data_IF_088886440141
#
_entry.id   IF_088886440141
#
_cell.length_a   1.000
_cell.length_b   1.000
_cell.length_c   1.000
_cell.angle_alpha   90.00
_cell.angle_beta   90.00
_cell.angle_gamma   90.00
#
_symmetry.space_group_name_H-M   'P 1'
#
loop_
_entity.id
_entity.type
_entity.pdbx_description
1 polymer ?
#
# COMPACT_ATOMS: atom_id res chain seq x y z
N UNK A 1 4.55 -23.97 3.49
CA UNK A 1 5.06 -23.08 4.44
C UNK A 1 6.72 -22.92 3.67
N UNK A 2 7.17 -22.12 4.06
CA UNK A 2 8.61 -21.41 3.77
C UNK A 2 9.49 -21.61 5.17
N UNK A 3 11.13 -22.61 4.66
CA UNK A 3 12.01 -22.43 5.63
C UNK A 3 13.12 -21.41 5.31
N UNK A 4 13.62 -20.32 5.96
CA UNK A 4 14.26 -19.57 5.95
C UNK A 4 16.20 -19.66 5.73
N UNK A 5 16.79 -19.38 5.39
CA UNK A 5 18.20 -19.57 5.29
C UNK A 5 18.66 -17.95 5.51
N UNK A 6 19.38 -18.56 6.50
CA UNK A 6 19.97 -17.30 7.45
C UNK A 6 21.69 -17.35 7.24
N UNK A 7 22.46 -15.97 7.41
CA UNK A 7 23.76 -15.98 8.26
C UNK A 7 24.02 -17.10 8.98
N UNK A 8 25.19 -18.19 8.95
CA UNK A 8 24.78 -18.66 10.02
C UNK A 8 26.42 -17.86 10.79
N UNK A 9 26.74 -18.25 11.98
CA UNK A 9 27.64 -18.07 12.97
C UNK A 9 28.66 -19.02 13.24
N UNK A 10 29.86 -18.65 12.74
CA UNK A 10 31.24 -19.48 12.19
C UNK A 10 32.07 -19.03 13.25
N UNK A 11 32.04 -18.52 13.86
CA UNK A 11 33.09 -18.22 15.04
C UNK A 11 32.51 -16.77 15.71
N UNK A 12 33.29 -17.17 16.95
CA UNK A 12 33.00 -16.01 18.57
C UNK A 12 33.07 -14.62 18.20
N UNK A 13 33.43 -14.21 17.48
CA UNK A 13 33.87 -12.55 17.08
C UNK A 13 33.25 -12.49 15.35
N UNK A 14 33.08 -13.26 15.07
CA UNK A 14 31.92 -12.72 13.69
C UNK A 14 30.76 -11.75 13.69
N UNK A 15 30.75 -11.22 13.25
CA UNK A 15 29.54 -9.97 13.17
C UNK A 15 28.74 -9.79 11.59
N UNK A 16 29.26 -10.13 10.76
CA UNK A 16 29.12 -10.68 9.29
C UNK A 16 29.87 -10.87 8.68
N UNK A 17 28.98 -11.89 7.48
CA UNK A 17 29.81 -12.72 6.45
C UNK A 17 29.62 -12.15 5.29
N UNK A 18 30.42 -12.68 4.18
CA UNK A 18 30.32 -12.40 2.87
C UNK A 18 29.56 -13.55 1.94
N UNK A 19 29.05 -13.54 0.97
CA UNK A 19 28.63 -13.94 -0.17
C UNK A 19 29.28 -14.27 -0.90
N UNK A 20 30.16 -15.19 -1.24
CA UNK A 20 31.24 -15.06 -2.55
C UNK A 20 30.07 -15.88 -3.94
N UNK A 21 29.59 -16.49 -3.27
CA UNK A 21 28.63 -17.16 -4.71
C UNK A 21 26.88 -18.02 -4.43
N UNK A 22 26.22 -18.29 -5.10
CA UNK A 22 25.28 -19.06 -5.02
C UNK A 22 25.95 -20.22 -5.71
N UNK A 23 25.30 -21.30 -5.26
CA UNK A 23 25.48 -22.66 -6.00
C UNK A 23 24.03 -23.30 -6.72
N UNK A 24 23.24 -22.69 -6.27
CA UNK A 24 21.63 -22.70 -6.57
C UNK A 24 21.00 -21.37 -7.07
N UNK A 25 20.32 -20.87 -8.37
CA UNK A 25 19.55 -20.53 -8.74
C UNK A 25 17.95 -20.36 -7.90
N UNK A 26 17.67 -18.96 -7.68
CA UNK A 26 16.55 -19.20 -7.44
C UNK A 26 14.89 -19.54 -8.45
N UNK A 27 14.16 -20.08 -7.63
CA UNK A 27 13.59 -21.01 -8.64
C UNK A 27 14.02 -22.99 -8.89
N UNK A 28 15.73 -22.90 -8.55
CA UNK A 28 16.10 -24.25 -8.39
C UNK A 28 15.56 -25.38 -7.32
N UNK A 29 15.04 -27.10 -7.27
CA UNK A 29 14.50 -27.60 -6.52
C UNK A 29 16.14 -28.01 -5.62
N UNK A 30 15.47 -27.61 -4.18
CA UNK A 30 16.75 -28.29 -3.51
C UNK A 30 15.93 -29.47 -2.39
N UNK A 31 17.01 -30.07 -2.12
CA UNK A 31 16.73 -31.16 -1.07
C UNK A 31 17.74 -30.48 0.37
N UNK A 32 17.20 -31.09 1.30
CA UNK A 32 17.80 -30.75 2.78
C UNK A 32 19.20 -31.27 3.19
N UNK A 33 19.97 -30.29 3.04
CA UNK A 33 21.47 -30.50 3.38
C UNK A 33 22.23 -30.56 2.24
N UNK A 34 21.65 -29.51 1.09
CA UNK A 34 21.98 -30.11 -0.42
C UNK A 34 22.66 -28.16 0.15
N UNK A 35 24.10 -28.10 -0.72
CA UNK A 35 24.70 -26.64 -0.57
C UNK A 35 24.16 -26.36 -1.35
N UNK A 36 23.63 -24.49 -1.04
CA UNK A 36 22.81 -23.74 -1.65
C UNK A 36 23.62 -22.43 -1.77
N UNK A 37 24.72 -21.87 -1.01
CA UNK A 37 25.25 -21.18 -1.47
C UNK A 37 27.31 -21.27 -0.59
N UNK A 38 28.12 -20.19 -1.05
CA UNK A 38 29.39 -19.91 -0.12
C UNK A 38 29.64 -18.87 0.00
N UNK A 39 29.64 -19.09 1.40
CA UNK A 39 29.99 -17.73 2.29
C UNK A 39 31.66 -17.22 2.79
N UNK A 40 32.19 -16.70 2.72
CA UNK A 40 33.53 -16.35 3.72
C UNK A 40 33.57 -15.40 4.42
N UNK A 41 34.35 -15.81 5.50
CA UNK A 41 34.30 -15.21 7.03
C UNK A 41 35.63 -15.03 7.03
N UNK A 42 36.28 -14.51 7.93
CA UNK A 42 37.70 -13.82 8.38
C UNK A 42 38.66 -14.74 7.81
N UNK A 43 37.94 -15.92 8.06
CA UNK A 43 39.74 -17.26 8.02
C UNK A 43 39.25 -18.34 7.03
N UNK A 44 38.00 -18.68 6.83
CA UNK A 44 37.59 -19.89 6.19
C UNK A 44 36.21 -19.76 5.29
N UNK A 45 36.32 -20.06 3.56
CA UNK A 45 35.28 -20.27 3.23
C UNK A 45 34.00 -21.50 3.33
N UNK A 46 32.97 -21.47 3.33
CA UNK A 46 32.12 -22.85 3.98
C UNK A 46 30.75 -22.48 3.16
N UNK A 47 30.43 -23.31 2.61
CA UNK A 47 29.08 -24.01 2.14
C UNK A 47 27.39 -23.45 3.25
N UNK A 48 26.64 -23.17 2.57
CA UNK A 48 25.78 -23.11 3.48
C UNK A 48 24.40 -24.29 3.11
N UNK A 49 23.55 -24.94 3.83
CA UNK A 49 23.31 -26.01 3.27
C UNK A 49 21.59 -25.76 3.30
N UNK A 50 20.50 -26.38 2.50
CA UNK A 50 19.34 -25.94 2.65
C UNK A 50 18.69 -26.56 4.35
N UNK A 51 18.11 -25.78 4.66
CA UNK A 51 17.53 -26.32 6.25
C UNK A 51 16.05 -27.09 6.02
N UNK A 52 15.32 -27.12 4.40
CA UNK A 52 14.40 -28.05 3.86
C UNK A 52 14.80 -28.73 2.32
N UNK A 53 13.68 -29.59 2.16
CA UNK A 53 13.16 -30.05 0.55
C UNK A 53 12.12 -29.18 0.32
N UNK A 54 12.49 -28.23 -1.02
CA UNK A 54 11.59 -27.77 -1.87
C UNK A 54 12.33 -26.92 -2.89
N UNK A 55 11.31 -25.72 -3.16
CA UNK A 55 12.30 -25.22 -4.01
C UNK A 55 12.75 -23.41 -3.79
N UNK A 56 13.85 -23.61 -4.35
CA UNK A 56 14.88 -22.07 -3.75
C UNK A 56 14.07 -20.62 -3.96
N UNK A 57 13.61 -19.98 -2.83
CA UNK A 57 12.98 -18.81 -3.19
C UNK A 57 13.85 -17.52 -3.81
N UNK A 58 13.35 -16.41 -3.86
CA UNK A 58 14.52 -15.21 -4.17
C UNK A 58 15.36 -14.78 -3.57
N UNK A 59 16.54 -14.60 -4.10
CA UNK A 59 17.93 -14.42 -3.63
C UNK A 59 18.01 -12.82 -3.02
N UNK A 60 17.94 -12.62 -1.58
CA UNK A 60 18.10 -11.27 -1.06
C UNK A 60 19.32 -10.77 -0.75
N UNK A 61 20.55 -11.56 -0.80
CA UNK A 61 21.49 -10.99 -0.85
C UNK A 61 22.67 -11.60 -1.99
N UNK A 62 22.81 -10.86 -2.74
CA UNK A 62 24.00 -11.12 -3.85
C UNK A 62 25.13 -11.41 -3.75
N UNK A 63 25.56 -12.42 -4.86
CA UNK A 63 27.01 -12.57 -4.89
C UNK A 63 28.03 -11.50 -4.58
N UNK A 64 28.80 -11.32 -3.84
CA UNK A 64 29.49 -10.22 -3.12
C UNK A 64 29.53 -9.36 -1.86
N UNK A 65 28.04 -9.19 -1.95
CA UNK A 65 27.36 -8.95 -0.78
C UNK A 65 27.77 -9.15 0.44
N UNK A 66 27.89 -8.53 1.73
CA UNK A 66 28.01 -8.66 3.36
C UNK A 66 26.95 -8.94 3.62
N UNK A 67 26.31 -9.62 5.03
CA UNK A 67 24.97 -9.67 5.31
C UNK A 67 25.36 -9.60 7.34
N UNK A 68 24.96 -9.16 8.19
CA UNK A 68 24.92 -9.29 9.31
C UNK A 68 24.43 -11.08 10.10
N UNK A 69 25.49 -11.66 10.76
CA UNK A 69 25.06 -12.60 11.18
C UNK A 69 22.98 -12.79 11.91
N UNK A 70 22.57 -13.77 11.68
CA UNK A 70 21.27 -14.27 11.91
C UNK A 70 20.53 -13.38 10.60
N UNK A 71 21.14 -12.19 9.83
CA UNK A 71 20.29 -11.90 8.50
C UNK A 71 19.99 -13.09 7.30
N UNK A 72 18.66 -12.75 6.86
CA UNK A 72 17.96 -14.04 5.90
C UNK A 72 18.93 -13.69 4.45
N UNK A 73 18.97 -14.46 3.98
CA UNK A 73 19.45 -14.58 2.95
C UNK A 73 18.36 -14.99 1.59
N UNK A 74 18.08 -16.16 2.20
CA UNK A 74 16.98 -16.57 1.25
C UNK A 74 15.81 -17.02 2.27
N UNK A 75 14.85 -17.91 1.19
CA UNK A 75 14.37 -19.33 1.95
C UNK A 75 13.95 -20.43 0.86
N UNK A 76 13.90 -21.55 1.38
CA UNK A 76 12.85 -22.12 0.62
C UNK A 76 11.43 -22.81 0.76
N UNK A 77 10.79 -22.59 -0.10
CA UNK A 77 9.03 -23.07 -0.51
C UNK A 77 9.06 -24.75 -0.33
N UNK A 78 8.77 -25.44 1.35
CA UNK A 78 8.38 -26.00 1.14
C UNK A 78 6.90 -27.09 0.73
N UNK A 79 6.21 -26.40 -0.50
CA UNK A 79 5.02 -26.75 -0.25
C UNK A 79 5.44 -26.03 -2.29
N UNK A 80 5.26 -26.80 -2.94
CA UNK A 80 4.93 -26.52 -4.81
C UNK A 80 3.40 -26.51 -4.41
N UNK A 81 2.66 -25.47 -4.29
CA UNK A 81 1.45 -26.15 -5.06
C UNK A 81 1.71 -26.76 -6.38
N UNK A 82 0.06 -28.27 -6.32
CA UNK A 82 0.46 -28.37 -7.45
C UNK A 82 -0.22 -27.61 -8.33
N UNK A 83 0.49 -27.91 -9.61
CA UNK A 83 0.16 -26.96 -10.68
C UNK A 83 -1.56 -27.11 -10.75
N UNK A 84 -2.12 -25.85 -10.68
CA UNK A 84 -3.59 -25.54 -10.81
C UNK A 84 -4.02 -26.42 -12.55
N UNK A 85 -4.66 -27.92 -11.98
CA UNK A 85 -5.02 -28.35 -13.35
C UNK A 85 -6.06 -27.92 -13.16
N UNK A 86 -6.40 -26.75 -14.31
CA UNK A 86 -7.31 -25.97 -14.95
C UNK A 86 -8.46 -27.24 -15.68
N UNK A 87 -9.34 -27.56 -14.99
CA UNK A 87 -10.43 -28.24 -15.54
C UNK A 87 -11.21 -27.53 -16.69
N UNK A 88 -10.47 -27.60 -17.98
CA UNK A 88 -11.19 -26.90 -19.24
C UNK A 88 -11.72 -27.82 -20.15
N UNK A 89 -13.21 -27.56 -20.70
CA UNK A 89 -12.90 -28.53 -21.80
C UNK A 89 -12.23 -28.58 -23.07
N UNK A 90 -12.18 -29.35 -24.25
CA UNK A 90 -11.33 -29.49 -25.76
C UNK A 90 -11.95 -28.14 -26.11
N UNK A 91 -12.92 -27.50 -26.19
CA UNK A 91 -13.53 -26.51 -26.74
C UNK A 91 -13.25 -25.37 -26.43
N UNK A 92 -13.38 -25.02 -25.01
CA UNK A 92 -12.45 -23.81 -23.95
C UNK A 92 -11.21 -23.93 -24.56
N UNK A 93 -10.20 -24.76 -24.66
CA UNK A 93 -9.06 -24.70 -24.77
C UNK A 93 -8.39 -23.94 -26.10
N UNK A 94 -9.46 -25.03 -26.99
CA UNK A 94 -9.64 -23.86 -28.45
C UNK A 94 -9.56 -22.51 -28.62
N UNK A 95 -10.70 -22.09 -28.16
CA UNK A 95 -11.29 -20.80 -27.60
C UNK A 95 -10.47 -20.00 -26.82
N UNK A 96 -10.17 -20.84 -26.32
CA UNK A 96 -9.04 -19.29 -25.24
C UNK A 96 -7.33 -19.24 -26.08
N UNK A 97 -6.95 -19.90 -27.24
CA UNK A 97 -6.19 -20.25 -27.51
C UNK A 97 -6.21 -19.61 -28.83
N UNK A 98 -7.47 -19.52 -28.98
CA UNK A 98 -8.07 -18.36 -30.76
C UNK A 98 -8.11 -17.02 -30.20
N UNK A 99 -8.47 -17.08 -29.29
CA UNK A 99 -8.70 -15.62 -28.09
C UNK A 99 -7.39 -14.95 -27.91
N UNK A 100 -6.37 -15.43 -27.34
CA UNK A 100 -4.82 -15.26 -26.73
C UNK A 100 -5.34 -15.29 -25.14
N UNK A 101 -6.66 -16.01 -24.79
CA UNK A 101 -6.97 -15.67 -23.40
C UNK A 101 -6.20 -16.88 -22.35
N UNK A 102 -5.74 -16.13 -21.40
CA UNK A 102 -5.15 -17.38 -20.59
C UNK A 102 -6.35 -17.81 -19.17
N UNK A 103 -6.44 -19.08 -19.79
CA UNK A 103 -7.28 -19.68 -18.88
C UNK A 103 -7.27 -19.64 -17.52
N UNK A 104 -6.34 -19.49 -16.90
CA UNK A 104 -6.42 -19.33 -15.24
C UNK A 104 -6.54 -18.15 -14.82
N UNK A 105 -7.68 -17.41 -15.76
CA UNK A 105 -8.00 -15.35 -15.20
C UNK A 105 -9.21 -15.89 -15.79
N UNK A 106 -10.10 -17.10 -16.30
CA UNK A 106 -11.52 -17.05 -16.36
C UNK A 106 -12.52 -18.08 -15.93
N UNK A 107 -13.18 -17.59 -15.28
CA UNK A 107 -14.05 -17.53 -14.08
C UNK A 107 -14.46 -19.10 -14.63
N UNK A 108 -14.95 -20.27 -14.31
CA UNK A 108 -14.93 -21.17 -14.69
C UNK A 108 -16.80 -21.60 -13.88
N UNK A 109 -17.95 -22.13 -14.90
CA UNK A 109 -19.10 -22.00 -14.90
C UNK A 109 -19.54 -23.73 -14.93
N UNK A 110 -18.81 -24.58 -15.76
CA UNK A 110 -19.43 -25.50 -16.22
C UNK A 110 -19.85 -26.73 -14.77
N UNK A 111 -20.35 -27.87 -15.17
CA UNK A 111 -20.09 -28.48 -14.02
C UNK A 111 -18.90 -28.94 -13.25
N UNK A 112 -18.46 -29.28 -12.43
CA UNK A 112 -17.83 -29.67 -11.23
C UNK A 112 -16.29 -28.53 -11.33
N UNK A 113 -16.87 -27.63 -11.64
CA UNK A 113 -16.15 -26.20 -11.45
C UNK A 113 -15.08 -26.21 -12.95
N UNK A 114 -15.40 -26.78 -14.27
CA UNK A 114 -15.12 -26.90 -15.49
C UNK A 114 -15.28 -25.51 -15.98
N UNK A 115 -14.01 -25.15 -16.84
CA UNK A 115 -14.28 -24.01 -17.85
C UNK A 115 -14.79 -24.17 -18.89
N UNK A 116 -15.99 -24.07 -19.36
CA UNK A 116 -16.17 -24.14 -20.48
C UNK A 116 -16.51 -23.08 -21.83
N UNK A 117 -16.50 -22.98 -23.16
CA UNK A 117 -16.22 -22.08 -24.11
C UNK A 117 -17.06 -20.90 -23.89
N UNK A 118 -18.09 -20.80 -23.11
CA UNK A 118 -19.17 -19.96 -23.05
C UNK A 118 -18.34 -18.86 -22.19
N UNK A 119 -18.05 -19.48 -21.21
CA UNK A 119 -16.87 -19.00 -19.54
C UNK A 119 -15.54 -18.06 -20.62
N UNK A 120 -15.04 -18.23 -21.45
CA UNK A 120 -14.17 -18.09 -22.57
C UNK A 120 -14.05 -16.57 -23.09
N UNK A 121 -15.36 -17.05 -24.11
CA UNK A 121 -16.03 -15.98 -24.73
C UNK A 121 -17.09 -14.77 -23.67
N UNK A 122 -17.19 -15.39 -22.13
CA UNK A 122 -17.89 -13.98 -21.88
C UNK A 122 -16.48 -13.16 -20.81
N UNK A 123 -15.48 -13.55 -21.02
CA UNK A 123 -14.24 -13.23 -20.40
C UNK A 123 -13.73 -12.20 -21.70
N UNK A 124 -13.80 -12.61 -22.89
CA UNK A 124 -13.18 -12.11 -23.92
C UNK A 124 -14.26 -10.71 -24.58
N UNK A 125 -15.53 -10.94 -23.83
CA UNK A 125 -16.37 -9.72 -24.57
C UNK A 125 -16.23 -8.69 -22.94
N UNK A 126 -15.84 -8.92 -21.60
CA UNK A 126 -15.45 -8.37 -20.42
C UNK A 126 -14.72 -7.61 -20.69
N UNK A 127 -13.18 -7.79 -21.55
CA UNK A 127 -11.81 -7.56 -22.01
C UNK A 127 -12.42 -6.15 -22.99
N UNK A 128 -13.11 -5.94 -23.78
CA UNK A 128 -13.40 -5.24 -24.64
C UNK A 128 -14.68 -4.06 -24.19
N UNK A 129 -15.08 -3.99 -22.93
CA UNK A 129 -16.15 -3.31 -22.10
C UNK A 129 -15.18 -2.17 -21.61
N UNK A 130 -14.18 -2.28 -21.25
CA UNK A 130 -13.24 -1.47 -20.75
C UNK A 130 -11.92 -0.77 -21.14
N UNK A 131 -12.31 -0.64 -22.13
CA UNK A 131 -11.44 0.58 -22.92
C UNK A 131 -12.27 1.69 -22.54
N UNK A 132 -11.40 2.92 -22.05
CA UNK A 132 -12.49 4.41 -22.35
C UNK A 132 -12.29 4.62 -23.70
N UNK A 133 -13.35 5.01 -23.94
CA UNK A 133 -13.95 5.81 -25.53
C UNK A 133 -13.19 7.19 -25.41
N UNK A 134 -12.09 7.18 -26.99
CA UNK A 134 -11.75 8.32 -26.80
C UNK A 134 -12.63 9.50 -27.84
N UNK A 135 -12.08 10.41 -27.47
CA UNK A 135 -13.09 11.70 -28.08
C UNK A 135 -13.45 11.25 -29.82
N UNK A 136 -14.40 11.88 -29.85
CA UNK A 136 -14.57 11.30 -31.44
C UNK A 136 -14.11 12.60 -32.08
N UNK A 137 -13.10 12.33 -32.89
CA UNK A 137 -12.66 13.63 -34.46
C UNK A 137 -12.80 12.43 -35.16
N UNK A 138 -13.78 13.81 -35.67
CA UNK A 138 -14.27 13.23 -37.62
C UNK A 138 -13.15 12.96 -38.37
N UNK A 139 -13.65 11.53 -38.58
CA UNK A 139 -12.15 11.36 -39.51
C UNK A 139 -12.51 11.33 -41.28
N UNK A 140 -11.97 12.30 -41.61
CA UNK A 140 -11.75 12.37 -43.22
C UNK A 140 -11.10 10.89 -43.62
N UNK A 141 -12.06 10.48 -44.88
CA UNK A 141 -11.98 9.53 -45.41
C UNK A 141 -10.60 9.56 -46.24
N UNK A 142 -9.55 9.14 -45.40
CA UNK A 142 -8.28 8.51 -46.11
C UNK A 142 -8.23 7.13 -47.19
N UNK A 143 -8.38 7.55 -48.12
CA UNK A 143 -8.69 5.99 -49.17
C UNK A 143 -7.72 4.87 -48.19
N UNK A 144 -7.95 3.97 -48.18
CA UNK A 144 -7.52 2.58 -47.53
C UNK A 144 -6.46 2.52 -48.61
N UNK A 145 -5.11 2.68 -48.21
CA UNK A 145 -4.14 1.55 -48.92
C UNK A 145 -4.17 0.18 -50.00
N UNK A 146 -4.58 0.22 -51.30
CA UNK A 146 -4.35 -0.54 -51.95
C UNK A 146 -3.51 -1.92 -51.00
N UNK A 147 -3.93 -3.23 -50.97
CA UNK A 147 -3.04 -3.88 -50.72
C UNK A 147 -1.62 -3.92 -51.22
N UNK A 148 -0.55 -4.50 -50.41
CA UNK A 148 0.80 -4.68 -51.34
C UNK A 148 1.07 -5.29 -52.54
N UNK A 149 1.15 -5.22 -53.58
CA UNK A 149 1.54 -6.61 -54.52
C UNK A 149 2.75 -6.90 -54.42
N UNK A 150 2.61 -8.35 -53.86
CA UNK A 150 3.82 -9.24 -53.32
C UNK A 150 4.22 -10.07 -54.13
N UNK A 151 5.44 -10.71 -54.26
CA UNK A 151 6.20 -11.66 -55.20
C UNK A 151 5.58 -13.00 -54.23
N UNK A 152 5.41 -14.07 -54.70
CA UNK A 152 4.90 -15.19 -54.58
C UNK A 152 6.42 -15.73 -53.74
N UNK A 153 7.61 -15.56 -53.70
CA UNK A 153 8.70 -15.85 -53.34
C UNK A 153 8.98 -15.04 -52.01
N UNK A 154 8.41 -13.14 -52.25
CA UNK A 154 8.61 -12.93 -51.18
C UNK A 154 7.72 -13.37 -50.26
N UNK A 155 6.57 -13.76 -50.68
CA UNK A 155 5.61 -14.51 -49.36
C UNK A 155 5.83 -15.20 -48.60
N UNK A 156 6.52 -16.17 -49.37
CA UNK A 156 7.31 -17.49 -48.53
C UNK A 156 8.43 -16.95 -47.74
N UNK A 157 8.90 -16.41 -47.86
CA UNK A 157 10.03 -15.33 -47.28
C UNK A 157 9.53 -14.77 -45.97
N UNK A 158 8.69 -14.05 -45.94
CA UNK A 158 7.62 -13.38 -45.22
C UNK A 158 6.98 -14.47 -43.87
N UNK A 159 6.40 -15.49 -44.46
CA UNK A 159 5.89 -16.18 -43.73
C UNK A 159 6.68 -17.38 -42.65
N UNK A 160 8.21 -17.35 -44.02
CA UNK A 160 9.50 -18.09 -42.90
C UNK A 160 10.14 -17.37 -41.98
N UNK A 161 10.11 -15.74 -42.00
CA UNK A 161 11.11 -15.25 -41.28
C UNK A 161 10.20 -14.66 -40.47
N UNK A 162 8.66 -14.22 -40.35
CA UNK A 162 7.98 -14.21 -39.23
C UNK A 162 7.86 -12.30 -39.77
N UNK A 163 7.51 -11.77 -41.27
CA UNK A 163 7.84 -10.20 -41.07
C UNK A 163 6.38 -10.21 -42.04
N UNK A 164 5.85 -8.88 -40.86
CA UNK A 164 4.88 -8.48 -41.52
C UNK A 164 4.66 -7.45 -43.22
N UNK A 165 4.33 -7.98 -44.06
CA UNK A 165 4.54 -7.45 -45.42
C UNK A 165 3.30 -5.74 -45.65
N UNK A 166 2.56 -5.38 -44.58
CA UNK A 166 2.05 -4.14 -44.63
C UNK A 166 3.49 -3.35 -44.32
N UNK A 167 4.28 -3.55 -43.68
CA UNK A 167 4.89 -2.68 -42.95
C UNK A 167 5.82 -2.70 -44.32
N UNK A 168 6.02 -3.69 -44.80
CA UNK A 168 7.36 -3.61 -45.79
C UNK A 168 6.96 -2.69 -47.51
N UNK A 169 7.66 -2.10 -47.79
CA UNK A 169 7.87 -1.11 -48.68
C UNK A 169 9.03 -2.22 -49.92
N UNK A 170 8.02 -1.53 -50.84
CA UNK A 170 8.12 -2.77 -51.95
C UNK A 170 8.77 -1.98 -52.76
N UNK A 171 10.28 -2.40 -53.36
CA UNK A 171 11.45 -1.96 -54.20
C UNK A 171 11.11 -2.35 -55.53
N UNK A 172 10.52 -3.45 -55.87
CA UNK A 172 10.38 -3.78 -56.77
C UNK A 172 9.56 -3.26 -58.34
N UNK A 173 9.36 -3.81 -59.66
CA UNK A 173 8.55 -2.61 -60.64
C UNK A 173 7.05 -2.68 -60.10
N UNK A 174 6.64 -0.97 -59.91
CA UNK A 174 5.53 -0.58 -59.93
C UNK A 174 5.46 -1.13 -57.98
N UNK A 175 6.02 -0.93 -57.34
CA UNK A 175 5.61 -0.92 -55.83
C UNK A 175 6.10 -2.42 -55.29
N UNK A 176 5.98 -3.26 -56.12
CA UNK A 176 6.28 -4.55 -55.61
C UNK A 176 7.09 -5.28 -54.57
N UNK A 177 6.54 -5.98 -53.71
CA UNK A 177 7.48 -6.25 -52.14
C UNK A 177 8.37 -7.56 -53.09
N UNK A 178 9.74 -7.47 -52.85
CA UNK A 178 10.13 -8.74 -53.61
C UNK A 178 11.33 -8.85 -52.07
N UNK A 179 12.06 -10.22 -52.13
CA UNK A 179 12.64 -10.84 -51.58
C UNK A 179 13.54 -10.39 -50.92
N UNK A 180 14.09 -9.31 -51.47
CA UNK A 180 15.51 -8.57 -50.59
C UNK A 180 14.43 -7.79 -50.06
N UNK A 181 13.33 -7.27 -50.23
CA UNK A 181 12.92 -6.42 -49.12
C UNK A 181 12.42 -6.96 -47.91
N UNK A 182 12.39 -8.21 -47.93
CA UNK A 182 11.90 -9.29 -46.52
C UNK A 182 12.79 -9.36 -46.10
N UNK A 183 13.74 -9.47 -46.67
CA UNK A 183 15.43 -9.70 -45.52
C UNK A 183 15.99 -8.61 -44.80
N UNK A 184 15.72 -7.60 -45.92
CA UNK A 184 16.20 -5.98 -45.18
C UNK A 184 15.35 -6.12 -44.43
N UNK A 185 14.21 -6.14 -44.05
CA UNK A 185 13.06 -6.09 -42.71
C UNK A 185 13.11 -7.21 -41.93
N UNK A 186 13.35 -8.44 -42.23
CA UNK A 186 14.02 -9.06 -41.31
C UNK A 186 15.09 -8.72 -40.30
N UNK A 187 16.30 -8.14 -41.11
CA UNK A 187 17.77 -8.17 -40.61
C UNK A 187 16.89 -6.31 -39.98
N UNK A 188 16.37 -5.66 -40.32
CA UNK A 188 15.99 -4.99 -39.22
C UNK A 188 15.61 -4.83 -38.09
N UNK A 189 14.62 -5.79 -38.26
CA UNK A 189 13.94 -6.32 -36.76
C UNK A 189 14.81 -7.28 -35.93
N UNK A 190 16.23 -7.87 -36.44
CA UNK A 190 16.94 -8.54 -35.64
C UNK A 190 17.87 -7.14 -34.76
N UNK A 191 17.52 -5.76 -35.42
CA UNK A 191 18.86 -5.11 -34.53
C UNK A 191 18.26 -4.63 -33.41
N UNK A 192 19.34 -5.08 -32.25
CA UNK A 192 19.14 -4.41 -30.90
C UNK A 192 17.94 -3.34 -31.20
N UNK A 193 16.10 -3.46 -30.34
CA UNK A 193 16.04 -2.44 -30.24
C UNK A 193 16.70 -1.43 -29.30
N UNK A 194 17.00 -0.33 -29.35
CA UNK A 194 17.78 0.60 -28.58
C UNK A 194 16.81 0.34 -27.37
N UNK A 195 17.48 0.12 -25.85
CA UNK A 195 16.94 0.19 -24.70
C UNK A 195 16.08 1.56 -24.54
N UNK A 196 14.77 1.31 -23.92
CA UNK A 196 13.77 1.92 -23.60
C UNK A 196 14.40 2.75 -23.14
N UNK A 197 14.50 4.72 -22.77
CA UNK A 197 14.97 5.36 -22.01
C UNK A 197 14.64 4.76 -20.24
N UNK A 198 15.33 4.50 -19.35
CA UNK A 198 15.35 3.77 -18.35
C UNK A 198 14.49 5.34 -17.72
N UNK A 199 13.90 5.86 -16.85
CA UNK A 199 12.68 6.48 -16.32
C UNK A 199 14.17 7.18 -14.87
N UNK A 200 14.55 8.33 -15.15
CA UNK A 200 14.96 8.89 -13.98
C UNK A 200 14.38 8.79 -12.41
N UNK A 201 15.37 7.64 -11.88
CA UNK A 201 15.17 7.19 -10.26
C UNK A 201 15.49 9.02 -9.71
N UNK A 202 14.63 9.06 -8.70
CA UNK A 202 15.02 10.26 -7.59
C UNK A 202 14.87 9.74 -6.35
N UNK A 203 15.98 9.80 -5.83
CA UNK A 203 16.09 9.52 -4.17
C UNK A 203 15.01 10.52 -3.24
N UNK A 204 14.64 9.56 -2.37
CA UNK A 204 13.61 10.59 -1.08
C UNK A 204 14.48 11.33 -0.89
N UNK A 205 13.73 12.78 -0.80
CA UNK A 205 14.45 13.70 0.14
C UNK A 205 14.85 13.06 2.04
N UNK A 206 15.25 13.77 2.58
CA UNK A 206 15.91 13.29 4.18
C UNK A 206 14.55 12.96 4.82
N UNK A 207 13.70 13.91 4.81
CA UNK A 207 12.11 13.43 5.16
C UNK A 207 11.58 12.86 5.14
N UNK A 208 11.06 12.30 3.96
CA UNK A 208 10.43 11.57 3.03
C UNK A 208 11.14 10.03 3.38
N UNK A 209 12.43 9.77 3.19
CA UNK A 209 13.00 9.18 3.89
C UNK A 209 12.22 8.09 5.30
N UNK A 210 12.66 9.03 5.89
CA UNK A 210 12.38 9.19 7.74
C UNK A 210 10.83 8.49 7.89
N UNK A 211 10.14 9.23 6.76
CA UNK A 211 8.68 8.83 6.95
C UNK A 211 8.16 7.16 6.49
N UNK A 212 8.87 7.16 5.30
CA UNK A 212 8.87 5.65 4.50
C UNK A 212 9.22 4.94 5.26
N UNK A 213 10.57 4.68 6.09
CA UNK A 213 11.13 4.01 7.02
C UNK A 213 10.11 3.42 8.04
N UNK A 214 9.58 4.81 9.27
CA UNK A 214 8.63 4.71 10.03
C UNK A 214 7.35 3.78 9.63
N UNK A 215 6.95 4.16 8.82
CA UNK A 215 5.54 3.26 7.99
C UNK A 215 5.69 2.52 7.91
N UNK A 216 6.84 1.81 6.97
CA UNK A 216 7.14 0.53 6.22
C UNK A 216 7.36 -0.45 7.65
N UNK A 217 8.09 0.03 8.76
CA UNK A 217 8.17 -0.71 10.16
C UNK A 217 7.33 -0.92 10.76
N UNK A 218 6.32 0.30 10.61
CA UNK A 218 5.11 0.60 12.04
C UNK A 218 4.10 -0.55 10.96
N UNK A 219 4.18 -0.64 9.75
CA UNK A 219 3.38 -1.74 8.86
C UNK A 219 3.21 -3.12 9.38
N UNK A 220 4.23 -3.58 8.93
CA UNK A 220 5.61 -4.71 8.81
C UNK A 220 5.47 -5.50 10.48
N UNK A 221 5.56 -4.50 11.54
CA UNK A 221 5.63 -5.11 12.77
C UNK A 221 4.87 -4.81 13.96
N UNK A 222 3.40 -3.64 13.53
CA UNK A 222 2.24 -3.64 14.28
C UNK A 222 1.23 -4.56 13.66
N UNK A 223 0.21 -5.80 14.28
CA UNK A 223 -1.02 -6.54 13.40
C UNK A 223 -1.70 -5.03 14.21
N UNK A 224 -2.28 -4.75 12.70
CA UNK A 224 -3.26 -3.71 13.11
C UNK A 224 -4.84 -4.07 12.93
N UNK A 225 -5.41 -3.55 13.89
CA UNK A 225 -6.97 -4.04 14.02
C UNK A 225 -7.82 -2.72 13.78
N UNK A 226 -8.57 -2.76 12.78
CA UNK A 226 -9.53 -1.67 12.70
C UNK A 226 -11.25 -1.67 12.85
N UNK A 227 -11.42 -0.67 13.45
CA UNK A 227 -13.01 -0.78 13.87
C UNK A 227 -13.36 0.73 13.13
N UNK A 228 -14.94 0.86 13.03
CA UNK A 228 -15.11 2.06 12.16
C UNK A 228 -16.47 1.84 13.12
N UNK A 229 -17.19 3.31 13.12
CA UNK A 229 -18.32 3.54 13.38
C UNK A 229 -18.96 4.96 12.77
N UNK A 230 -20.24 4.64 12.44
CA UNK A 230 -20.86 6.62 12.16
C UNK A 230 -21.34 7.16 13.33
N UNK A 231 -20.97 8.31 13.84
CA UNK A 231 -21.12 9.21 14.60
C UNK A 231 -22.00 10.31 13.79
N UNK A 232 -23.32 10.56 14.82
CA UNK A 232 -24.26 11.89 14.42
C UNK A 232 -23.18 13.31 14.63
N UNK A 233 -23.42 14.01 14.02
CA UNK A 233 -22.32 15.22 14.08
C UNK A 233 -22.90 16.98 13.98
N UNK A 234 -24.65 17.00 14.82
CA UNK A 234 -25.54 17.82 14.67
C UNK A 234 -24.96 18.70 15.58
N UNK A 235 -25.00 17.84 16.75
CA UNK A 235 -24.86 18.53 18.31
C UNK A 235 -23.41 19.32 18.06
N UNK A 236 -22.18 18.09 17.93
CA UNK A 236 -21.00 18.93 17.45
C UNK A 236 -20.81 20.22 16.48
N UNK A 237 -21.24 20.11 15.64
CA UNK A 237 -21.39 21.38 14.47
C UNK A 237 -22.20 22.41 15.13
N UNK A 238 -23.39 22.40 15.72
CA UNK A 238 -23.87 23.66 16.77
C UNK A 238 -23.38 24.21 17.77
N UNK A 239 -22.67 22.56 18.88
CA UNK A 239 -21.63 23.47 19.71
C UNK A 239 -20.40 24.90 18.93
N UNK A 240 -20.01 23.91 17.95
CA UNK A 240 -18.83 24.68 17.41
C UNK A 240 -18.98 25.83 16.60
N UNK A 241 -20.17 26.09 15.98
CA UNK A 241 -21.23 27.26 15.57
C UNK A 241 -20.93 28.19 16.89
N UNK A 242 -21.88 27.71 18.25
CA UNK A 242 -22.34 28.81 18.81
C UNK A 242 -21.00 29.06 19.52
N UNK A 243 -19.54 28.45 19.92
CA UNK A 243 -18.58 28.82 20.21
C UNK A 243 -17.65 29.85 19.11
N UNK A 244 -17.75 29.67 18.05
CA UNK A 244 -16.93 29.56 16.76
C UNK A 244 -16.13 31.46 17.14
N UNK A 245 -17.30 32.57 17.23
CA UNK A 245 -16.76 33.88 17.51
C UNK A 245 -16.36 33.85 18.90
N UNK A 246 -16.94 33.57 20.03
CA UNK A 246 -16.38 34.00 21.46
C UNK A 246 -14.90 33.28 21.86
N UNK A 247 -14.29 31.98 20.87
CA UNK A 247 -12.80 31.67 20.79
C UNK A 247 -12.24 32.46 19.94
N UNK A 248 -12.70 32.72 18.73
CA UNK A 248 -12.05 33.68 17.87
C UNK A 248 -11.73 35.20 18.73
N UNK A 249 -12.71 35.47 19.16
CA UNK A 249 -12.27 36.91 19.84
C UNK A 249 -11.35 36.87 21.47
N UNK A 250 -11.13 35.64 22.32
CA UNK A 250 -10.26 35.30 23.24
C UNK A 250 -9.25 34.92 22.79
N UNK A 251 -8.84 34.20 21.88
CA UNK A 251 -7.47 33.67 21.32
C UNK A 251 -6.71 34.18 20.24
N UNK A 252 -8.31 35.15 19.11
CA UNK A 252 -7.41 35.61 17.91
C UNK A 252 -7.22 34.20 16.74
N UNK A 253 -7.81 32.93 17.10
CA UNK A 253 -7.83 31.98 16.31
C UNK A 253 -9.23 31.21 16.06
N UNK A 254 -9.64 31.01 14.90
CA UNK A 254 -10.93 30.13 14.76
C UNK A 254 -10.81 28.65 14.84
N UNK A 255 -12.12 28.65 15.73
CA UNK A 255 -12.40 26.90 16.21
C UNK A 255 -12.75 26.01 15.10
N UNK A 256 -11.88 24.97 14.60
CA UNK A 256 -12.01 23.92 13.64
C UNK A 256 -12.85 22.96 14.64
N UNK A 257 -13.18 22.09 13.39
CA UNK A 257 -13.57 20.77 14.05
C UNK A 257 -12.42 19.89 14.63
N UNK A 258 -11.92 19.70 14.44
CA UNK A 258 -10.32 19.40 14.44
C UNK A 258 -9.81 19.25 16.25
N UNK A 259 -10.07 20.36 16.52
CA UNK A 259 -9.90 21.30 18.05
C UNK A 259 -10.63 20.39 18.49
N UNK A 260 -12.08 20.31 18.54
CA UNK A 260 -13.07 19.94 19.12
C UNK A 260 -12.73 18.31 19.64
N UNK A 261 -12.14 17.58 18.39
CA UNK A 261 -12.41 15.99 18.36
C UNK A 261 -10.45 15.82 18.57
N UNK A 262 -9.40 16.80 19.09
CA UNK A 262 -8.84 16.79 19.85
C UNK A 262 -9.00 16.63 21.32
N UNK A 263 -9.87 17.56 21.84
CA UNK A 263 -10.53 17.38 23.12
C UNK A 263 -11.31 16.39 23.57
N UNK A 264 -11.92 15.38 22.61
CA UNK A 264 -12.70 14.61 22.53
C UNK A 264 -11.83 13.01 22.54
N UNK A 265 -10.78 13.48 22.06
CA UNK A 265 -9.99 11.99 22.04
C UNK A 265 -8.77 12.25 23.61
N UNK A 266 -8.73 13.53 23.96
CA UNK A 266 -8.31 13.82 25.09
C UNK A 266 -8.94 12.81 25.99
N UNK A 267 -10.25 13.22 26.44
CA UNK A 267 -10.88 12.81 26.96
C UNK A 267 -11.15 11.25 27.14
N UNK A 268 -11.23 11.07 25.72
CA UNK A 268 -11.95 9.50 25.95
C UNK A 268 -10.63 8.87 26.47
N UNK A 269 -9.43 9.04 25.89
CA UNK A 269 -8.04 8.32 26.75
C UNK A 269 -7.72 8.77 28.29
N UNK A 270 -8.25 10.18 28.77
CA UNK A 270 -8.10 9.89 29.93
C UNK A 270 -9.45 8.99 31.08
N UNK A 271 -10.45 8.48 30.39
CA UNK A 271 -11.56 7.89 30.90
C UNK A 271 -11.28 6.19 30.58
N UNK A 272 -10.04 5.87 29.54
CA UNK A 272 -9.81 4.92 28.83
C UNK A 272 -8.16 4.72 29.19
N UNK A 273 -7.93 4.37 30.59
CA UNK A 273 -6.00 4.43 30.45
C UNK A 273 -5.47 3.22 30.02
N UNK A 274 -6.60 2.23 29.43
CA UNK A 274 -5.83 0.92 28.49
C UNK A 274 -5.83 0.92 27.26
N UNK A 275 -6.31 2.10 27.14
CA UNK A 275 -6.11 2.46 25.29
C UNK A 275 -4.74 3.28 25.22
N UNK A 276 -4.94 4.62 26.25
CA UNK A 276 -3.38 5.06 26.38
C UNK A 276 -2.33 4.61 26.78
N UNK A 277 -1.55 3.85 26.12
CA UNK A 277 -0.47 2.87 25.92
C UNK A 277 0.71 2.81 24.78
N UNK A 278 1.84 2.68 24.87
CA UNK A 278 2.63 2.54 23.93
C UNK A 278 3.24 1.27 23.93
N UNK A 279 3.97 0.71 22.93
CA UNK A 279 4.47 -0.69 22.49
C UNK A 279 5.82 -0.42 22.98
N UNK A 280 6.79 -1.06 23.77
CA UNK A 280 8.10 -0.85 24.07
C UNK A 280 8.46 -2.13 23.47
N UNK A 281 9.27 -2.06 22.10
CA UNK A 281 10.45 -3.12 21.45
C UNK A 281 12.04 -3.41 21.91
N UNK A 282 12.33 -2.64 22.55
CA UNK A 282 13.63 -2.78 23.44
C UNK A 282 13.50 -3.73 24.13
N UNK A 283 12.68 -4.22 25.07
CA UNK A 283 11.90 -5.03 26.12
C UNK A 283 12.47 -6.70 25.40
N UNK A 284 13.18 -7.83 25.93
CA UNK A 284 12.46 -8.71 25.90
C UNK A 284 11.31 -9.60 25.60
N UNK A 285 10.67 -9.67 24.59
CA UNK A 285 9.62 -10.22 24.15
C UNK A 285 8.57 -8.93 23.79
N UNK A 286 8.72 -8.09 23.80
CA UNK A 286 8.00 -6.88 24.13
C UNK A 286 7.63 -6.54 25.38
N UNK A 287 7.04 -5.30 25.58
CA UNK A 287 6.25 -4.66 26.78
C UNK A 287 5.20 -3.24 26.40
N UNK A 288 4.52 -3.05 27.14
CA UNK A 288 3.40 -2.16 27.41
C UNK A 288 3.77 -1.28 28.44
N UNK A 289 3.78 -0.11 27.87
CA UNK A 289 4.38 1.25 28.76
C UNK A 289 2.81 2.24 29.06
N UNK A 290 2.56 2.29 30.39
CA UNK A 290 1.03 2.86 30.35
C UNK A 290 1.80 4.54 30.51
N UNK A 291 0.81 5.05 29.96
CA UNK A 291 1.15 6.81 29.39
C UNK A 291 0.26 7.78 30.62
N UNK A 292 0.88 8.37 31.38
CA UNK A 292 0.04 9.03 32.61
C UNK A 292 -0.49 10.85 31.80
N UNK A 293 -0.39 11.05 30.64
CA UNK A 293 -0.92 11.91 29.56
C UNK A 293 -1.29 11.69 28.77
N UNK A 294 -2.45 12.50 28.64
CA UNK A 294 -3.57 12.30 27.34
C UNK A 294 -2.64 13.26 26.78
N UNK A 295 -1.80 12.97 25.75
CA UNK A 295 -1.17 13.61 24.48
C UNK A 295 -1.35 13.03 23.02
N UNK A 296 -2.60 14.19 22.47
CA UNK A 296 -2.78 14.04 20.99
C UNK A 296 -2.10 14.29 20.04
N UNK A 297 -1.24 13.68 19.18
CA UNK A 297 -0.75 14.39 17.63
C UNK A 297 -2.01 14.32 16.55
N UNK A 298 -1.37 15.34 16.26
CA UNK A 298 -2.58 16.03 15.15
C UNK A 298 -1.98 15.97 14.13
N UNK A 299 -1.91 14.58 12.81
CA UNK A 299 -2.03 15.18 11.28
C UNK A 299 -1.80 16.15 10.76
N UNK A 300 -0.49 16.68 10.25
CA UNK A 300 -0.64 17.59 9.43
C UNK A 300 -0.22 17.59 8.09
N UNK A 301 -0.75 18.08 6.82
CA UNK A 301 0.18 17.93 5.34
C UNK A 301 0.94 18.99 5.68
N UNK A 302 2.51 19.28 5.56
CA UNK A 302 2.67 20.32 4.99
C UNK A 302 3.73 20.11 4.12
N UNK A 303 3.97 21.63 3.01
CA UNK A 303 4.78 21.33 1.76
C UNK A 303 5.64 20.04 2.01
N UNK A 304 7.02 19.94 2.76
CA UNK A 304 7.70 19.37 3.08
C UNK A 304 7.09 17.71 3.60
N UNK A 305 5.95 17.58 4.09
CA UNK A 305 5.34 16.24 4.09
C UNK A 305 4.58 16.32 5.02
N UNK A 306 4.21 14.88 5.41
CA UNK A 306 3.26 14.72 6.74
C UNK A 306 4.04 14.42 8.25
N UNK A 307 3.74 15.75 8.68
CA UNK A 307 4.01 15.97 10.15
C UNK A 307 2.71 15.59 11.53
N UNK A 308 3.23 15.24 12.50
CA UNK A 308 2.21 14.71 13.53
C UNK A 308 2.80 15.53 14.68
N UNK A 309 2.47 17.00 15.09
CA UNK A 309 2.84 17.58 16.07
C UNK A 309 1.32 17.14 17.20
N UNK A 310 2.58 17.44 18.66
CA UNK A 310 2.00 16.99 19.76
C UNK A 310 0.62 17.88 20.73
N UNK A 311 -0.70 17.58 21.05
CA UNK A 311 -0.97 19.03 21.80
C UNK A 311 -1.14 17.94 22.68
N UNK A 312 -0.36 18.29 24.21
CA UNK A 312 0.17 17.68 25.19
C UNK A 312 -1.02 18.01 26.26
N UNK A 313 -1.38 17.30 26.80
CA UNK A 313 -2.82 17.09 28.35
C UNK A 313 -3.81 17.64 27.75
N UNK A 314 -4.33 16.85 26.30
CA UNK A 314 -5.39 17.55 25.93
C UNK A 314 -6.97 17.09 26.61
N UNK A 315 -6.92 16.63 27.31
CA UNK A 315 -7.35 15.99 28.50
C UNK A 315 -8.21 17.16 29.41
N UNK A 316 -6.86 17.93 29.68
CA UNK A 316 -7.13 19.08 31.02
C UNK A 316 -7.34 20.56 29.93
N UNK A 317 -6.99 20.77 28.85
CA UNK A 317 -6.66 21.98 28.05
C UNK A 317 -8.33 22.35 27.33
N UNK A 318 -8.80 23.82 27.73
CA UNK A 318 -10.14 24.01 27.22
C UNK A 318 -9.65 24.04 25.43
N UNK A 319 -11.25 24.29 24.64
CA UNK A 319 -11.24 24.43 23.18
C UNK A 319 -10.16 25.49 22.61
N UNK A 320 -10.42 26.68 23.49
CA UNK A 320 -9.42 27.92 23.30
C UNK A 320 -8.26 27.53 23.20
N UNK A 321 -7.30 27.09 24.44
CA UNK A 321 -6.06 26.60 24.55
C UNK A 321 -5.55 25.53 23.40
N UNK A 322 -6.90 24.50 22.99
CA UNK A 322 -6.43 23.69 22.19
C UNK A 322 -5.96 24.22 20.79
N UNK A 323 -7.32 25.40 20.49
CA UNK A 323 -7.09 25.95 19.17
C UNK A 323 -6.27 26.92 18.66
N UNK A 324 -5.93 27.36 20.23
CA UNK A 324 -4.32 28.40 20.24
C UNK A 324 -3.51 27.23 19.72
N UNK A 325 -3.11 26.52 20.68
CA UNK A 325 -1.95 25.71 20.35
C UNK A 325 -1.31 25.28 18.85
N UNK A 326 -3.01 24.18 18.34
CA UNK A 326 -2.68 23.65 17.38
C UNK A 326 -2.34 24.82 16.49
N UNK A 327 -3.19 26.40 16.08
CA UNK A 327 -2.26 27.07 15.39
C UNK A 327 -1.35 27.23 15.53
N UNK A 328 -0.33 27.88 16.66
CA UNK A 328 0.68 27.73 16.96
C UNK A 328 2.05 26.96 16.05
N UNK A 329 1.58 25.69 16.55
CA UNK A 329 2.31 24.05 16.49
C UNK A 329 1.51 24.26 14.52
N UNK A 330 0.57 24.54 13.47
CA UNK A 330 0.51 24.72 12.46
C UNK A 330 1.51 25.42 11.87
N UNK A 331 1.42 26.86 12.34
CA UNK A 331 2.61 27.85 11.46
C UNK A 331 3.88 27.70 11.78
N UNK A 332 4.41 27.08 12.70
CA UNK A 332 6.02 26.73 13.21
C UNK A 332 5.97 25.78 11.95
N UNK A 333 4.97 24.71 11.97
CA UNK A 333 5.30 23.80 10.81
C UNK A 333 5.64 24.17 9.41
N UNK A 334 4.88 24.88 9.14
CA UNK A 334 4.68 25.62 8.05
C UNK A 334 6.03 26.61 7.76
N UNK A 335 6.60 27.48 8.20
CA UNK A 335 7.76 27.77 8.65
C UNK A 335 9.40 26.48 8.98
N UNK A 336 8.71 25.61 8.84
CA UNK A 336 9.86 24.62 8.90
C UNK A 336 10.54 24.75 10.75
N UNK A 337 9.86 25.39 11.55
CA UNK A 337 9.88 25.49 12.97
C UNK A 337 10.04 24.30 13.95
N UNK A 338 8.99 23.58 14.13
CA UNK A 338 9.02 22.41 14.58
C UNK A 338 10.21 21.93 14.85
N UNK A 339 10.53 22.38 16.63
CA UNK A 339 11.52 21.56 17.30
C UNK A 339 10.95 20.20 17.50
N UNK A 340 11.85 19.10 17.69
CA UNK A 340 11.63 18.11 18.24
C UNK A 340 10.61 17.16 19.18
N UNK A 341 10.26 18.77 20.87
CA UNK A 341 9.62 18.28 21.44
C UNK A 341 8.06 18.68 20.86
N UNK A 342 7.89 19.03 20.28
CA UNK A 342 6.91 19.25 19.70
C UNK A 342 6.04 18.33 18.87
N UNK A 343 6.60 16.94 18.46
CA UNK A 343 6.80 15.72 17.72
C UNK A 343 7.18 14.44 18.87
N UNK A 344 7.14 14.76 19.36
CA UNK A 344 7.48 13.78 20.92
C UNK A 344 6.74 13.40 21.73
N UNK A 345 6.37 12.20 22.39
CA UNK A 345 5.80 11.95 23.57
C UNK A 345 4.49 12.45 23.17
N UNK A 346 3.74 12.21 22.47
CA UNK A 346 2.57 11.85 21.52
C UNK A 346 1.43 10.27 22.00
N UNK A 347 0.78 9.91 22.61
CA UNK A 347 0.23 9.00 23.10
C UNK A 347 -0.84 8.68 22.07
N UNK A 348 -1.62 9.33 21.19
CA UNK A 348 -2.53 8.83 20.02
C UNK A 348 -2.41 9.76 19.19
N UNK A 349 -2.78 9.64 18.25
CA UNK A 349 -2.83 10.40 16.72
C UNK A 349 -3.96 10.37 16.57
N UNK A 350 -4.70 11.31 15.95
CA UNK A 350 -5.78 12.22 14.98
C UNK A 350 -5.43 12.34 13.71
N UNK A 351 -5.88 11.78 12.67
CA UNK A 351 -5.76 12.27 11.63
C UNK A 351 -7.31 12.29 11.02
N UNK A 352 -7.49 13.27 10.20
CA UNK A 352 -8.50 14.19 9.72
C UNK A 352 -8.28 14.54 8.25
N UNK A 353 -8.93 13.79 7.30
CA UNK A 353 -9.06 14.28 5.76
C UNK A 353 -10.67 15.02 5.38
N UNK A 354 -11.38 14.77 6.19
CA UNK A 354 -12.73 15.18 6.13
C UNK A 354 -12.27 16.54 5.16
N UNK A 355 -12.05 17.77 5.34
CA UNK A 355 -11.54 18.87 4.40
C UNK A 355 -11.18 18.33 3.07
N UNK A 356 -10.44 17.13 2.79
CA UNK A 356 -10.69 16.45 1.36
C UNK A 356 -11.68 15.79 0.38
N UNK A 357 -12.59 16.11 1.38
CA UNK A 357 -13.71 14.75 0.76
C UNK A 357 -14.02 13.52 0.94
N UNK A 358 -12.83 12.94 1.92
CA UNK A 358 -12.59 11.84 2.40
C UNK A 358 -13.93 11.21 2.89
N UNK A 359 -14.67 10.19 2.77
CA UNK A 359 -15.97 9.75 3.44
C UNK A 359 -15.40 8.74 4.74
N UNK A 360 -14.51 7.83 4.32
CA UNK A 360 -13.70 7.04 5.36
C UNK A 360 -12.11 6.57 4.37
N UNK A 361 -11.73 6.14 5.75
CA UNK A 361 -9.91 5.63 5.54
C UNK A 361 -9.24 5.16 7.04
N UNK A 362 -8.73 4.16 6.32
CA UNK A 362 -7.48 3.41 7.40
C UNK A 362 -6.56 4.05 7.96
N UNK A 363 -6.12 4.60 8.74
CA UNK A 363 -4.98 4.98 9.10
C UNK A 363 -3.85 4.06 9.52
N UNK A 364 -2.58 4.87 9.11
CA UNK A 364 -1.14 3.26 9.49
C UNK A 364 -1.09 4.02 10.91
N UNK A 365 -0.51 3.10 12.08
CA UNK A 365 -0.10 3.88 13.31
C UNK A 365 0.75 3.95 13.44
N UNK A 366 1.47 5.35 14.39
CA UNK A 366 2.29 6.02 14.39
C UNK A 366 3.14 5.59 15.59
N UNK A 367 3.90 4.53 15.53
CA UNK A 367 4.69 3.96 16.24
C UNK A 367 5.58 4.85 17.60
N UNK A 368 5.89 4.63 18.83
CA UNK A 368 4.81 3.38 19.49
C UNK A 368 3.60 2.88 20.27
N UNK A 369 3.00 4.47 19.39
CA UNK A 369 1.48 4.47 20.03
C UNK A 369 0.52 3.39 19.64
N UNK A 370 -0.30 2.98 20.69
CA UNK A 370 -1.36 2.20 20.72
C UNK A 370 -2.08 2.08 19.25
N UNK A 371 -2.68 3.70 19.25
CA UNK A 371 -4.01 3.60 18.44
C UNK A 371 -3.80 4.64 17.81
N UNK A 372 -4.61 5.15 16.18
CA UNK A 372 -4.84 6.11 15.42
C UNK A 372 -6.18 6.23 15.33
N UNK A 373 -7.11 7.71 15.32
CA UNK A 373 -7.96 7.91 14.49
C UNK A 373 -8.09 8.27 13.72
N UNK A 374 -9.01 7.71 11.97
CA UNK A 374 -8.97 8.30 11.06
C UNK A 374 -10.87 8.79 11.06
N UNK A 375 -10.42 10.60 10.70
CA UNK A 375 -12.09 11.06 10.70
C UNK A 375 -11.95 11.69 9.70
N UNK A 376 -13.56 11.22 9.21
CA UNK A 376 -13.57 11.52 7.48
C UNK A 376 -14.85 12.72 7.72
N UNK A 377 -15.44 12.94 6.26
CA UNK A 377 -16.09 14.14 6.34
C UNK A 377 -17.33 14.15 7.10
N UNK A 378 -17.61 15.41 7.63
CA UNK A 378 -19.03 15.54 7.58
C UNK A 378 -20.00 15.62 6.67
N UNK A 379 -21.01 14.76 6.40
CA UNK A 379 -21.77 14.63 5.17
C UNK A 379 -23.03 14.46 6.07
N UNK A 380 -24.39 15.32 5.08
CA UNK A 380 -26.11 14.94 5.62
C UNK A 380 -25.89 13.20 4.89
N UNK A 381 -26.55 12.36 6.07
CA UNK A 381 -26.92 11.37 5.43
C UNK A 381 -28.21 10.94 5.47
N UNK A 382 -29.04 9.72 5.13
CA UNK A 382 -30.28 9.23 5.78
C UNK A 382 -30.10 8.41 6.60
N UNK A 383 -30.34 8.63 7.89
CA UNK A 383 -30.34 8.03 9.30
C UNK A 383 -31.39 7.57 10.03
N UNK A 384 -31.84 6.78 10.31
CA UNK A 384 -32.94 5.72 10.85
C UNK A 384 -32.71 6.73 12.68
N UNK A 385 -34.12 7.12 12.82
CA UNK A 385 -33.96 7.95 14.21
C UNK A 385 -35.39 7.75 14.37
N UNK A 386 -35.76 6.85 16.05
CA UNK A 386 -37.42 6.33 16.05
C UNK A 386 -37.92 5.69 14.85
N UNK A 387 -37.49 4.81 14.40
CA UNK A 387 -38.28 4.45 13.33
C UNK A 387 -38.49 5.65 12.63
N UNK A 388 -37.78 6.43 11.87
CA UNK A 388 -38.10 7.48 11.16
C UNK A 388 -36.80 8.03 10.03
N UNK A 389 -36.87 7.60 8.82
CA UNK A 389 -35.58 8.30 8.32
C UNK A 389 -35.27 9.64 8.09
N UNK A 390 -34.32 10.23 8.67
CA UNK A 390 -34.14 11.59 9.03
C UNK A 390 -33.07 11.85 7.71
N UNK A 391 -32.57 12.93 7.81
CA UNK A 391 -31.44 13.50 6.93
C UNK A 391 -30.54 14.11 8.03
N UNK A 392 -29.27 13.93 8.32
CA UNK A 392 -28.88 14.14 9.80
C UNK A 392 -26.89 14.59 9.12
N UNK A 393 -26.53 15.19 9.42
CA UNK A 393 -24.88 15.25 9.10
C UNK A 393 -24.38 14.10 9.90
N UNK A 394 -23.29 13.43 9.86
CA UNK A 394 -22.65 12.27 10.18
C UNK A 394 -20.98 12.24 9.18
N UNK A 395 -20.12 11.54 10.65
CA UNK A 395 -19.01 11.61 10.06
C UNK A 395 -18.71 9.82 10.13
N UNK A 396 -18.17 9.12 9.49
CA UNK A 396 -17.22 8.12 10.18
C UNK A 396 -15.88 7.98 11.01
N UNK A 397 -15.72 7.49 11.57
CA UNK A 397 -14.78 7.68 12.72
C UNK A 397 -14.32 5.96 12.31
N UNK A 398 -12.94 5.88 12.00
CA UNK A 398 -12.32 4.65 12.20
C UNK A 398 -10.66 4.61 12.75
N UNK A 399 -10.60 3.32 13.82
CA UNK A 399 -9.86 3.68 14.88
C UNK A 399 -9.11 2.13 14.35
N UNK A 400 -7.47 2.87 14.11
CA UNK A 400 -6.91 1.93 14.26
C UNK A 400 -6.06 1.47 15.34
N UNK A 401 -5.56 -0.13 15.67
CA UNK A 401 -4.83 -0.07 16.63
C UNK A 401 -4.31 -1.67 16.62
N UNK A 402 -3.25 -1.25 17.68
CA UNK A 402 -2.02 -2.27 17.50
C UNK A 402 -2.31 -3.44 18.28
N UNK A 403 -2.49 -4.57 18.06
CA UNK A 403 -3.45 -6.00 18.60
C UNK A 403 -2.71 -6.31 19.50
N UNK A 404 -1.05 -6.14 19.20
CA UNK A 404 -0.38 -6.79 20.53
C UNK A 404 -0.78 -5.95 21.72
N UNK A 405 -1.15 -4.63 21.92
CA UNK A 405 -1.26 -3.94 23.37
C UNK A 405 -3.05 -3.83 23.28
N UNK A 406 -4.11 -3.84 22.21
CA UNK A 406 -5.39 -3.79 22.33
C UNK A 406 -6.14 -4.96 21.68
N UNK A 407 -7.08 -4.97 22.35
CA UNK A 407 -7.92 -6.52 22.13
C UNK A 407 -9.55 -5.64 21.40
N UNK A 408 -9.91 -6.17 20.58
CA UNK A 408 -11.39 -5.44 20.31
C UNK A 408 -12.49 -5.27 21.36
N UNK A 409 -12.28 -5.78 22.15
CA UNK A 409 -13.34 -5.27 23.37
C UNK A 409 -13.18 -3.78 24.05
N UNK A 410 -12.11 -3.45 23.90
CA UNK A 410 -11.00 -2.01 25.18
C UNK A 410 -11.25 -1.19 23.76
N UNK A 411 -10.82 -1.48 22.77
CA UNK A 411 -10.62 -0.54 21.50
C UNK A 411 -12.38 0.09 20.69
N UNK A 412 -12.98 -1.42 20.76
CA UNK A 412 -14.47 -0.86 20.63
C UNK A 412 -15.26 0.03 21.53
N UNK A 413 -15.10 -0.28 23.43
CA UNK A 413 -15.51 0.83 24.19
C UNK A 413 -14.89 2.07 23.88
N UNK A 414 -13.36 2.35 23.47
CA UNK A 414 -12.60 3.59 23.54
C UNK A 414 -13.46 4.31 22.16
N UNK A 415 -13.86 3.21 21.41
CA UNK A 415 -14.37 4.14 20.20
C UNK A 415 -16.07 5.12 20.42
N UNK A 416 -16.60 3.62 21.04
CA UNK A 416 -18.28 4.19 21.55
C UNK A 416 -18.11 5.15 22.06
N UNK A 417 -16.76 5.38 23.30
CA UNK A 417 -16.74 6.95 24.06
C UNK A 417 -16.77 7.92 23.15
N UNK A 418 -15.37 7.76 22.07
CA UNK A 418 -15.32 8.94 21.26
C UNK A 418 -16.45 9.20 20.37
N UNK A 419 -17.49 8.08 19.93
CA UNK A 419 -18.45 8.59 19.03
C UNK A 419 -19.78 9.48 19.89
N UNK A 420 -19.65 8.82 21.21
CA UNK A 420 -20.85 9.22 22.41
C UNK A 420 -20.47 10.85 22.70
N UNK A 421 -19.23 11.02 22.71
CA UNK A 421 -18.61 12.66 23.06
C UNK A 421 -18.80 13.69 21.38
N UNK A 422 -18.92 12.97 20.87
CA UNK A 422 -19.35 13.56 19.25
C UNK A 422 -20.67 14.47 19.59
N UNK A 423 -21.53 13.21 19.85
CA UNK A 423 -23.07 13.01 19.84
C UNK A 423 -23.81 14.11 20.88
N UNK A 424 -22.81 14.09 21.93
CA UNK A 424 -23.19 14.69 23.00
C UNK A 424 -22.14 15.51 23.41
N UNK A 425 -21.76 16.61 23.01
CA UNK A 425 -20.20 16.91 23.26
C UNK A 425 -20.42 18.10 24.51
N UNK A 426 -21.30 18.35 25.41
CA UNK A 426 -21.49 18.58 26.72
C UNK A 426 -20.84 17.91 27.64
N UNK A 427 -20.86 17.07 27.31
CA UNK A 427 -20.19 15.86 28.16
C UNK A 427 -18.71 16.21 28.13
N UNK A 428 -18.16 17.49 27.82
CA UNK A 428 -16.46 17.84 27.53
C UNK A 428 -16.39 18.93 28.04
N UNK A 429 -17.53 19.91 28.67
CA UNK A 429 -17.22 20.41 30.19
C UNK A 429 -17.20 20.44 31.19
N UNK A 430 -17.93 19.09 31.46
CA UNK A 430 -18.41 19.18 32.97
C UNK A 430 -17.19 18.36 33.57
#
# INVERSE_FOLDING_TARGET
MAEDIYMPQLGLTMTEGKVIRWLKASGDPVRKGDPVLEIETDKVSVEVESPADGVLGPILVEAGASAPIGGMLSHVLTHTPPPLRLFATPRARRKAIELGIDLARVEASGPGGRIVEADVRYHADQGRLQTPAAPHVEAVLEAQPAAPRVSPLARRLADELGVDLAAVAGSGPGGRVVEDDVRRAAAASRLPRSPAPVPPVEPLSGVRRVVAERMAHSFATAPHFYLSVEAEATALARMREGLLARIEAAVGVRLTVSDILVKVCGQALAEHPDVNVAWDGSAPGGAVIRLAEANVGLAVSLAAGLVVPVIRQADRLTLAEIAKRRAELVDRGREGKLALPDLEGGSFTLSNLGMFGIDQFQAILNPPQAAILAVGRVKDRPVALDGVVVVRPTMHLTLSVDHRLLDGVQAARFLERVAQLIQEPYLLVE
#
